data_IF_559497431176
#
_entry.id   IF_559497431176
#
_cell.length_a   1.000
_cell.length_b   1.000
_cell.length_c   1.000
_cell.angle_alpha   90.00
_cell.angle_beta   90.00
_cell.angle_gamma   90.00
#
_symmetry.space_group_name_H-M   'P 1'
#
loop_
_entity.id
_entity.type
_entity.pdbx_description
1 polymer ?
#
# COMPACT_ATOMS: atom_id res chain seq x y z
N UNK A 1 -4.09 38.43 -2.75
CA UNK A 1 -4.00 37.09 -3.84
C UNK A 1 -4.65 35.79 -3.42
N UNK A 2 -5.05 35.14 -4.15
CA UNK A 2 -5.86 33.68 -3.75
C UNK A 2 -4.72 32.95 -2.60
N UNK A 3 -4.85 32.31 -1.89
CA UNK A 3 -4.19 31.33 -1.18
C UNK A 3 -3.37 29.95 -2.23
N UNK A 4 -2.50 30.06 -2.44
CA UNK A 4 -1.42 29.25 -3.59
C UNK A 4 -1.26 27.30 -2.61
N UNK A 5 -2.08 26.48 -3.37
CA UNK A 5 -1.21 25.31 -2.81
C UNK A 5 -0.52 24.72 -3.11
N UNK A 6 0.39 24.22 -3.32
CA UNK A 6 1.78 23.37 -3.33
C UNK A 6 1.27 22.11 -3.43
N UNK A 7 1.02 21.24 -4.43
CA UNK A 7 1.21 19.84 -3.90
C UNK A 7 2.18 18.50 -4.73
N UNK A 8 3.07 17.91 -4.13
CA UNK A 8 4.29 17.26 -4.67
C UNK A 8 4.17 15.87 -4.65
N UNK A 9 3.45 15.29 -6.20
CA UNK A 9 3.36 14.07 -5.95
C UNK A 9 1.56 14.21 -6.82
N UNK A 10 1.83 13.41 -8.15
CA UNK A 10 0.42 13.29 -8.71
C UNK A 10 0.13 11.91 -8.58
N UNK A 11 0.61 11.13 -7.43
CA UNK A 11 -0.09 9.97 -7.45
C UNK A 11 -1.68 10.09 -6.19
N UNK A 12 -2.46 9.05 -5.40
CA UNK A 12 -2.94 8.87 -5.06
C UNK A 12 -3.41 9.70 -3.98
N UNK A 13 -2.96 9.73 -3.08
CA UNK A 13 -2.72 10.95 -1.87
C UNK A 13 -2.80 12.50 -2.68
N UNK A 14 -1.64 12.81 -3.73
CA UNK A 14 -2.09 14.41 -4.41
C UNK A 14 -3.67 14.70 -4.83
N UNK A 15 -3.51 13.34 -6.19
CA UNK A 15 -4.61 13.54 -6.44
C UNK A 15 -6.24 13.81 -5.40
N UNK A 16 -6.52 13.01 -4.27
CA UNK A 16 -7.25 12.96 -3.73
C UNK A 16 -7.36 14.71 -2.70
N UNK A 17 -5.89 15.17 -2.54
CA UNK A 17 -6.10 16.16 -1.84
C UNK A 17 -7.00 17.11 -2.77
N UNK A 18 -6.29 17.62 -3.83
CA UNK A 18 -6.74 18.58 -5.20
C UNK A 18 -8.06 18.75 -5.41
N UNK A 19 -9.09 17.36 -5.60
CA UNK A 19 -10.33 17.23 -5.59
C UNK A 19 -10.85 17.91 -4.21
N UNK A 20 -10.09 16.95 -2.87
CA UNK A 20 -11.04 17.47 -1.98
C UNK A 20 -11.18 19.44 -1.10
N UNK A 21 -10.02 19.60 -1.88
CA UNK A 21 -9.19 20.84 -1.77
C UNK A 21 -10.78 21.73 -2.54
N UNK A 22 -11.10 21.35 -3.98
CA UNK A 22 -11.44 21.97 -4.39
C UNK A 22 -13.26 21.85 -4.12
N UNK A 23 -13.54 20.22 -3.54
CA UNK A 23 -14.97 20.51 -2.98
C UNK A 23 -15.19 21.76 -1.60
N UNK A 24 -14.28 22.24 -1.36
CA UNK A 24 -14.58 22.96 -0.11
C UNK A 24 -14.01 24.12 -0.22
N UNK A 25 -13.27 24.79 -1.55
CA UNK A 25 -12.75 25.86 -1.65
C UNK A 25 -13.55 26.44 -3.00
N UNK A 26 -14.16 25.79 -3.63
CA UNK A 26 -14.86 26.17 -5.29
C UNK A 26 -13.90 26.67 -6.44
N UNK A 27 -12.94 26.46 -5.84
CA UNK A 27 -12.12 26.83 -6.71
C UNK A 27 -11.28 28.47 -6.30
N UNK A 28 -11.61 29.02 -5.39
CA UNK A 28 -10.83 30.07 -5.03
C UNK A 28 -9.28 30.29 -4.82
N UNK A 29 -8.69 29.10 -4.33
CA UNK A 29 -7.61 28.91 -4.07
C UNK A 29 -6.66 28.42 -6.05
N UNK A 30 -5.34 28.70 -5.94
CA UNK A 30 -4.78 28.44 -7.18
C UNK A 30 -4.01 26.86 -6.52
N UNK A 31 -4.10 26.47 -7.61
CA UNK A 31 -3.04 24.43 -7.12
C UNK A 31 -2.18 24.45 -8.50
N UNK A 32 -1.03 24.25 -7.72
CA UNK A 32 -0.19 23.59 -8.19
C UNK A 32 0.19 22.22 -8.48
N UNK A 33 0.32 21.52 -9.08
CA UNK A 33 0.62 20.28 -9.15
C UNK A 33 1.86 19.62 -9.73
N UNK A 34 2.77 19.80 -9.12
CA UNK A 34 4.17 19.31 -9.25
C UNK A 34 4.17 17.72 -9.42
N UNK A 35 5.05 17.06 -10.32
CA UNK A 35 5.52 15.56 -10.27
C UNK A 35 6.22 15.54 -11.59
N UNK A 36 7.48 14.09 -10.86
CA UNK A 36 8.06 13.71 -11.75
C UNK A 36 7.63 12.80 -13.29
N UNK A 37 6.38 12.21 -12.81
CA UNK A 37 5.66 11.84 -14.10
C UNK A 37 4.71 12.34 -14.57
N UNK A 38 4.04 11.84 -15.58
CA UNK A 38 2.31 12.32 -15.42
C UNK A 38 1.47 10.96 -15.08
N UNK A 39 0.27 12.13 -13.94
CA UNK A 39 -0.30 11.23 -12.84
C UNK A 39 -1.17 10.34 -13.52
N UNK A 40 -0.91 8.78 -12.73
CA UNK A 40 -1.77 7.73 -12.80
C UNK A 40 -1.84 7.14 -11.63
N UNK A 41 -2.61 5.86 -11.73
CA UNK A 41 -3.18 4.93 -10.89
C UNK A 41 -2.00 4.29 -10.68
N UNK A 42 -0.95 3.88 -9.33
CA UNK A 42 0.24 3.11 -9.54
C UNK A 42 -0.56 1.27 -9.48
N UNK A 43 -1.46 1.68 -8.40
CA UNK A 43 -2.46 0.22 -8.43
C UNK A 43 -2.58 -0.23 -9.46
N UNK A 44 -2.62 -0.33 -10.85
CA UNK A 44 -3.33 -0.61 -11.75
C UNK A 44 -2.20 -1.33 -12.76
N UNK A 45 -1.10 -1.09 -12.17
CA UNK A 45 0.06 -1.36 -12.84
C UNK A 45 0.49 -2.80 -13.11
N UNK A 46 -0.02 -3.93 -12.17
CA UNK A 46 -0.10 -4.90 -12.10
C UNK A 46 -0.78 -5.75 -13.42
N UNK A 47 -2.18 -4.74 -13.17
CA UNK A 47 -3.28 -5.03 -14.43
C UNK A 47 -2.63 -4.75 -15.74
N UNK A 48 -1.84 -3.37 -15.67
CA UNK A 48 -1.15 -3.52 -17.23
C UNK A 48 -0.12 -4.61 -17.72
N UNK A 49 0.83 -4.70 -16.63
CA UNK A 49 1.95 -5.78 -16.91
C UNK A 49 1.73 -7.47 -17.05
N UNK A 50 -0.07 -7.82 -16.28
CA UNK A 50 -1.11 -9.04 -17.13
C UNK A 50 -1.98 -9.03 -18.45
N UNK A 51 -1.52 -7.49 -18.95
CA UNK A 51 -2.53 -7.26 -20.47
C UNK A 51 -4.13 -7.13 -19.69
N UNK A 52 -4.50 -7.23 -19.16
CA UNK A 52 -5.67 -7.24 -18.86
C UNK A 52 -6.47 -5.19 -18.88
N UNK A 53 -5.76 -4.42 -19.16
CA UNK A 53 -6.05 -3.41 -19.49
C UNK A 53 -4.53 -2.81 -20.04
N UNK A 54 -4.98 -1.81 -21.52
CA UNK A 54 -4.39 -0.88 -22.10
C UNK A 54 -3.22 0.14 -21.05
N UNK A 55 -2.33 0.53 -21.45
CA UNK A 55 -1.56 1.48 -20.86
C UNK A 55 -2.51 3.17 -20.78
N UNK A 56 -3.33 3.32 -21.73
CA UNK A 56 -4.06 4.60 -21.41
C UNK A 56 -5.16 4.58 -20.44
N UNK A 57 -5.57 3.18 -20.02
CA UNK A 57 -6.15 3.52 -18.85
C UNK A 57 -5.67 3.44 -17.43
N UNK A 58 -4.50 3.18 -17.19
CA UNK A 58 -3.68 3.57 -16.27
C UNK A 58 -3.69 4.99 -15.94
N UNK A 59 -4.01 5.75 -17.09
CA UNK A 59 -3.44 7.33 -16.91
C UNK A 59 -5.06 7.86 -16.14
N UNK A 60 -5.76 7.64 -14.66
CA UNK A 60 -6.90 7.86 -13.94
C UNK A 60 -6.82 9.54 -13.81
N UNK A 61 -5.67 10.24 -14.20
CA UNK A 61 -6.12 12.33 -14.24
C UNK A 61 -5.81 12.53 -15.55
N UNK A 62 -6.83 12.67 -15.94
CA UNK A 62 -6.53 13.15 -17.67
C UNK A 62 -6.32 14.25 -17.44
N UNK A 63 -5.87 15.00 -18.73
CA UNK A 63 -5.84 16.66 -18.94
C UNK A 63 -6.69 17.32 -18.40
N UNK A 64 -7.96 16.99 -19.11
CA UNK A 64 -9.32 17.08 -19.17
C UNK A 64 -9.54 17.68 -17.71
N UNK A 65 -9.54 16.21 -16.73
CA UNK A 65 -10.10 16.37 -15.34
C UNK A 65 -9.10 16.86 -14.95
N UNK A 66 -8.04 17.29 -15.14
CA UNK A 66 -6.99 17.97 -14.04
C UNK A 66 -7.30 19.98 -14.52
N UNK A 67 -7.62 20.00 -15.52
CA UNK A 67 -8.68 21.20 -16.19
C UNK A 67 -8.98 21.86 -16.08
N UNK A 68 -10.69 20.98 -15.38
CA UNK A 68 -11.69 21.08 -14.93
C UNK A 68 -11.14 21.29 -13.72
N UNK A 69 -10.50 20.74 -12.40
CA UNK A 69 -10.21 20.81 -11.59
C UNK A 69 -9.73 22.62 -10.92
N UNK A 70 -9.00 22.97 -12.37
CA UNK A 70 -8.40 24.33 -12.30
C UNK A 70 -7.57 24.34 -12.03
N UNK A 71 -6.50 23.28 -11.86
CA UNK A 71 -4.85 22.55 -11.44
C UNK A 71 -4.19 22.64 -12.59
N UNK A 72 -2.70 23.71 -12.16
CA UNK A 72 -1.62 23.95 -13.34
C UNK A 72 -0.60 22.52 -12.96
N UNK A 73 -0.39 21.90 -13.86
CA UNK A 73 0.36 21.02 -14.06
C UNK A 73 1.61 20.82 -14.52
N UNK A 74 2.60 20.63 -13.36
CA UNK A 74 4.25 20.66 -14.03
C UNK A 74 4.72 19.53 -13.55
N UNK A 75 4.52 18.17 -15.39
CA UNK A 75 5.29 17.26 -15.33
C UNK A 75 6.78 17.52 -15.59
N UNK A 76 7.00 16.15 -15.38
CA UNK A 76 8.93 16.27 -15.45
C UNK A 76 9.65 16.65 -13.89
N UNK A 77 8.94 17.33 -13.66
CA UNK A 77 10.11 18.33 -12.28
C UNK A 77 9.71 17.27 -11.01
N UNK A 78 11.21 17.66 -10.43
CA UNK A 78 11.76 17.14 -9.15
C UNK A 78 11.51 17.99 -8.46
N UNK A 79 11.44 17.96 -7.48
CA UNK A 79 11.98 18.65 -5.41
C UNK A 79 13.09 18.50 -5.28
N UNK A 80 14.14 19.22 -5.23
CA UNK A 80 15.20 19.01 -4.94
C UNK A 80 15.62 19.14 -3.62
N UNK A 81 14.97 20.61 -2.78
CA UNK A 81 14.83 20.94 -1.44
C UNK A 81 13.66 21.78 -0.82
N UNK A 82 13.54 21.76 0.53
CA UNK A 82 12.30 22.55 1.03
C UNK A 82 12.94 23.65 2.05
N UNK A 83 13.30 24.93 1.69
CA UNK A 83 12.77 26.14 2.72
C UNK A 83 12.02 26.35 3.34
N UNK A 84 11.41 26.09 4.93
CA UNK A 84 10.53 26.16 5.23
C UNK A 84 10.21 27.75 5.97
N UNK A 85 11.15 28.40 6.05
CA UNK A 85 10.91 29.21 6.76
C UNK A 85 11.34 30.44 5.41
N UNK A 86 11.19 30.23 4.43
CA UNK A 86 10.85 31.12 3.57
C UNK A 86 9.54 31.02 2.25
N UNK A 87 9.66 29.73 2.83
CA UNK A 87 8.51 29.08 2.16
C UNK A 87 8.30 28.83 0.49
N UNK A 88 9.31 27.81 0.49
CA UNK A 88 10.26 27.81 -0.91
C UNK A 88 10.39 26.46 -1.24
N UNK A 89 9.65 26.05 -2.39
CA UNK A 89 10.27 24.96 -2.70
C UNK A 89 11.26 24.72 -3.93
N UNK A 90 12.28 23.99 -4.09
CA UNK A 90 13.52 24.30 -5.50
C UNK A 90 12.88 22.92 -6.02
N UNK A 91 13.18 23.08 -6.72
CA UNK A 91 12.53 21.89 -8.00
C UNK A 91 13.77 22.50 -9.05
N UNK A 92 13.98 20.74 -9.86
CA UNK A 92 14.82 21.29 -10.98
C UNK A 92 15.11 22.05 -11.95
N UNK A 93 14.39 23.28 -12.19
CA UNK A 93 13.97 24.11 -13.01
C UNK A 93 13.68 25.26 -12.35
N UNK A 94 13.23 25.77 -10.86
CA UNK A 94 13.40 27.05 -10.55
C UNK A 94 12.72 27.02 -9.23
N UNK A 95 12.67 27.55 -8.67
CA UNK A 95 11.67 27.57 -7.26
C UNK A 95 10.44 28.43 -7.68
N UNK A 96 9.36 27.90 -6.51
CA UNK A 96 8.03 27.63 -6.54
C UNK A 96 7.87 28.43 -4.46
N UNK A 97 7.01 29.43 -4.59
CA UNK A 97 6.42 29.65 -2.98
C UNK A 97 5.43 29.21 -3.19
N UNK A 98 5.04 28.78 -1.90
CA UNK A 98 3.33 28.70 -1.13
C UNK A 98 3.01 28.87 -0.69
N UNK A 99 1.74 28.86 -0.09
CA UNK A 99 0.85 29.35 1.48
C UNK A 99 0.63 28.10 1.73
N UNK A 100 0.04 26.86 1.69
CA UNK A 100 0.28 25.60 1.73
C UNK A 100 0.88 24.60 0.79
N UNK A 101 2.02 23.62 1.91
CA UNK A 101 2.25 22.38 1.01
C UNK A 101 2.08 21.44 1.35
N UNK A 102 1.42 20.39 0.20
CA UNK A 102 1.35 19.03 0.16
C UNK A 102 2.56 18.21 -0.29
N UNK A 103 3.22 17.29 0.87
CA UNK A 103 4.07 16.21 0.15
C UNK A 103 3.43 15.24 0.01
N UNK A 104 3.10 14.61 -1.12
CA UNK A 104 2.87 13.63 -1.12
C UNK A 104 3.78 12.36 -2.62
N UNK A 105 5.15 12.86 -2.68
CA UNK A 105 5.95 12.19 -3.11
C UNK A 105 6.30 10.56 -3.40
N UNK A 106 5.24 10.17 -2.54
CA UNK A 106 5.35 8.39 -2.03
C UNK A 106 6.36 7.78 -1.27
N UNK A 107 7.04 6.42 -2.43
CA UNK A 107 8.24 5.56 -1.83
C UNK A 107 8.85 5.09 -3.49
N UNK A 108 9.54 4.58 -3.11
CA UNK A 108 10.91 3.80 -3.83
C UNK A 108 11.14 2.68 -3.65
N UNK A 109 11.31 1.81 -4.56
CA UNK A 109 11.86 0.43 -4.30
C UNK A 109 13.55 0.65 -3.45
N UNK A 110 13.29 -0.28 -2.90
CA UNK A 110 15.01 -0.59 -1.99
C UNK A 110 15.48 -0.99 -3.09
N UNK A 111 17.04 -0.51 -3.53
CA UNK A 111 17.85 -1.37 -3.97
C UNK A 111 19.30 -1.73 -3.08
N UNK A 112 18.87 -3.51 -2.99
CA UNK A 112 20.25 -4.23 -2.12
C UNK A 112 21.47 -3.98 -2.91
N UNK A 113 22.18 -3.98 -1.88
CA UNK A 113 23.72 -3.94 -1.77
C UNK A 113 23.85 -5.42 -2.02
N UNK A 114 23.67 -5.47 -3.50
CA UNK A 114 24.12 -7.12 -4.35
C UNK A 114 25.01 -7.13 -5.54
N UNK A 115 25.93 -7.90 -5.67
CA UNK A 115 26.74 -7.72 -6.72
C UNK A 115 26.07 -7.99 -7.70
N UNK A 116 25.71 -7.42 -8.93
CA UNK A 116 25.17 -7.59 -10.38
C UNK A 116 23.99 -7.39 -10.34
N UNK A 117 22.90 -6.49 -9.35
CA UNK A 117 21.63 -6.25 -9.18
C UNK A 117 21.33 -4.71 -9.94
N UNK A 118 22.55 -3.95 -11.03
CA UNK A 118 22.18 -3.34 -12.09
C UNK A 118 21.84 -3.79 -13.05
N UNK A 119 22.16 -4.98 -12.90
CA UNK A 119 22.67 -5.76 -14.73
C UNK A 119 21.51 -5.42 -15.63
N UNK A 120 21.84 -5.71 -16.72
CA UNK A 120 20.52 -5.53 -17.61
C UNK A 120 19.14 -6.55 -17.79
N UNK A 121 19.36 -7.75 -16.80
CA UNK A 121 18.38 -8.58 -16.86
C UNK A 121 17.60 -8.65 -15.77
N UNK A 122 17.93 -7.27 -14.88
CA UNK A 122 17.43 -6.94 -13.52
C UNK A 122 16.18 -6.07 -13.88
N UNK A 123 14.96 -6.23 -13.10
CA UNK A 123 14.19 -5.11 -13.27
C UNK A 123 13.59 -4.98 -11.38
N UNK A 124 13.44 -3.96 -11.26
CA UNK A 124 12.17 -3.00 -10.57
C UNK A 124 11.44 -3.08 -11.09
N UNK A 125 10.04 -3.19 -10.32
CA UNK A 125 8.39 -2.98 -10.43
C UNK A 125 8.05 -1.99 -9.40
N UNK A 126 7.95 -0.55 -10.19
CA UNK A 126 7.05 0.56 -9.16
C UNK A 126 7.00 1.52 -10.14
N UNK A 127 7.08 1.82 -10.99
CA UNK A 127 6.76 2.93 -12.01
C UNK A 127 6.65 2.54 -13.56
N UNK A 128 5.63 3.32 -14.20
CA UNK A 128 5.25 2.93 -15.45
C UNK A 128 6.13 2.62 -16.40
N UNK A 129 7.30 3.32 -16.60
CA UNK A 129 8.40 2.86 -17.25
C UNK A 129 9.02 1.59 -17.32
N UNK A 130 9.25 1.02 -15.46
CA UNK A 130 9.64 -0.07 -15.18
C UNK A 130 8.54 -1.50 -15.64
N UNK A 131 7.09 -0.93 -15.74
CA UNK A 131 5.75 -2.08 -16.02
C UNK A 131 6.00 -1.92 -17.63
N UNK A 132 6.30 -0.86 -18.52
CA UNK A 132 6.63 -1.28 -19.58
C UNK A 132 7.81 -2.39 -20.03
N UNK A 133 9.06 -1.56 -19.83
CA UNK A 133 10.35 -2.58 -20.09
C UNK A 133 10.00 -4.15 -19.17
N UNK A 134 9.10 -3.84 -18.37
CA UNK A 134 8.74 -5.87 -17.92
C UNK A 134 7.64 -5.73 -19.00
N UNK A 135 6.74 -5.62 -19.97
CA UNK A 135 5.40 -5.95 -20.80
C UNK A 135 6.32 -6.17 -22.12
N UNK A 136 7.66 -5.29 -22.25
CA UNK A 136 8.65 -5.87 -23.44
C UNK A 136 9.24 -7.04 -23.05
N UNK A 137 9.35 -7.41 -22.09
CA UNK A 137 10.88 -8.13 -21.79
C UNK A 137 10.00 -9.80 -21.27
N UNK A 138 8.75 -10.03 -20.56
CA UNK A 138 8.57 -11.18 -20.55
C UNK A 138 7.13 -11.33 -21.31
N UNK A 139 7.96 -12.93 -21.97
CA UNK A 139 7.37 -13.51 -23.25
C UNK A 139 6.85 -15.16 -22.36
N UNK A 140 5.92 -15.68 -23.01
CA UNK A 140 5.58 -16.88 -23.01
C UNK A 140 6.76 -18.07 -22.52
N UNK A 141 6.80 -18.90 -21.80
CA UNK A 141 8.01 -19.62 -21.33
C UNK A 141 9.48 -18.94 -20.35
N UNK A 142 9.27 -17.89 -20.81
CA UNK A 142 10.57 -16.96 -20.21
C UNK A 142 10.94 -17.60 -18.63
N UNK A 143 11.86 -17.08 -18.29
CA UNK A 143 12.32 -18.03 -16.59
C UNK A 143 12.73 -16.13 -16.03
N UNK A 144 11.73 -16.50 -15.31
CA UNK A 144 11.15 -15.12 -14.17
C UNK A 144 12.01 -15.58 -13.03
N UNK A 145 12.69 -14.69 -12.32
CA UNK A 145 13.09 -14.79 -10.88
C UNK A 145 12.82 -14.15 -10.27
N UNK A 146 11.98 -13.81 -9.29
CA UNK A 146 11.22 -12.83 -8.24
C UNK A 146 12.34 -12.89 -6.98
N UNK A 147 12.65 -11.75 -6.56
CA UNK A 147 13.75 -11.87 -5.51
C UNK A 147 13.28 -11.39 -4.13
N UNK A 148 12.59 -11.60 -3.05
CA UNK A 148 11.82 -11.18 -2.42
C UNK A 148 10.16 -11.64 -2.57
N UNK A 149 9.58 -11.85 -1.43
CA UNK A 149 8.51 -12.96 -1.38
C UNK A 149 7.57 -11.84 -0.55
N UNK A 150 7.70 -10.78 -0.68
CA UNK A 150 6.68 -9.48 -0.02
C UNK A 150 5.53 -9.30 -0.26
N UNK A 151 4.83 -7.95 0.14
CA UNK A 151 3.53 -8.14 -0.43
C UNK A 151 3.47 -7.43 -2.25
N UNK A 152 4.18 -6.71 -2.68
CA UNK A 152 4.85 -6.30 -3.31
C UNK A 152 4.79 -7.11 -4.73
N UNK A 153 5.66 -8.47 -4.26
CA UNK A 153 6.14 -9.50 -5.28
C UNK A 153 4.74 -10.20 -5.46
N UNK A 154 3.77 -10.43 -4.14
CA UNK A 154 2.73 -10.85 -4.82
C UNK A 154 1.71 -10.20 -5.51
N UNK A 155 1.70 -8.68 -5.50
CA UNK A 155 0.78 -7.86 -6.22
C UNK A 155 1.19 -8.33 -7.81
N UNK A 156 2.37 -8.64 -8.12
CA UNK A 156 2.69 -9.00 -9.84
C UNK A 156 2.73 -10.58 -9.78
N UNK A 157 2.60 -11.10 -9.23
CA UNK A 157 2.78 -12.57 -9.26
C UNK A 157 1.63 -13.06 -10.09
N UNK A 158 0.62 -12.69 -10.18
CA UNK A 158 -0.75 -13.23 -10.60
C UNK A 158 -0.54 -12.52 -12.20
N UNK A 159 0.17 -11.47 -12.62
CA UNK A 159 0.67 -10.87 -13.98
C UNK A 159 1.28 -11.52 -14.58
N UNK A 160 2.41 -11.65 -13.49
CA UNK A 160 3.40 -12.58 -14.66
C UNK A 160 3.19 -14.72 -14.77
N UNK A 161 2.76 -14.35 -13.72
CA UNK A 161 1.95 -16.33 -14.24
C UNK A 161 0.73 -16.37 -15.43
N UNK A 162 -0.09 -15.21 -15.32
CA UNK A 162 -0.80 -15.16 -16.87
C UNK A 162 -0.12 -15.26 -17.86
N UNK A 163 1.01 -14.03 -17.86
CA UNK A 163 1.74 -14.08 -19.33
C UNK A 163 2.38 -15.72 -19.07
N UNK A 164 2.49 -16.83 -18.87
CA UNK A 164 2.83 -18.13 -19.01
C UNK A 164 4.46 -18.08 -18.89
N UNK A 165 4.73 -17.37 -18.05
CA UNK A 165 6.33 -17.23 -17.47
C UNK A 165 6.65 -18.83 -16.20
N UNK A 166 7.44 -18.94 -16.36
CA UNK A 166 8.05 -19.93 -15.67
C UNK A 166 8.64 -19.44 -14.49
N UNK A 167 8.48 -18.80 -13.04
CA UNK A 167 8.60 -17.98 -11.61
C UNK A 167 8.81 -19.36 -10.55
N UNK A 168 10.14 -18.48 -10.57
CA UNK A 168 11.15 -19.00 -9.62
C UNK A 168 10.96 -17.62 -8.18
N UNK A 169 10.84 -17.99 -7.21
CA UNK A 169 10.48 -16.85 -6.06
C UNK A 169 12.02 -17.54 -4.83
N UNK A 170 13.04 -16.49 -4.49
CA UNK A 170 13.69 -16.37 -3.56
C UNK A 170 13.51 -15.49 -2.63
N UNK A 171 13.33 -15.85 -1.39
CA UNK A 171 12.65 -14.97 -0.27
C UNK A 171 14.48 -15.35 1.14
N UNK A 172 14.35 -14.35 1.56
CA UNK A 172 15.66 -14.41 2.53
C UNK A 172 15.00 -15.25 3.72
N UNK A 173 13.70 -15.08 4.26
CA UNK A 173 13.14 -15.14 5.46
C UNK A 173 12.80 -16.61 4.53
N UNK A 174 12.30 -17.45 6.00
CA UNK A 174 12.33 -18.68 5.84
C UNK A 174 10.93 -18.89 5.31
N UNK A 175 10.27 -17.88 5.39
CA UNK A 175 8.92 -18.06 4.73
C UNK A 175 8.05 -16.99 3.66
N UNK A 176 7.23 -17.20 2.99
CA UNK A 176 6.68 -16.27 2.26
C UNK A 176 5.40 -15.57 3.20
N UNK A 177 5.70 -14.18 2.41
CA UNK A 177 4.55 -12.82 3.24
C UNK A 177 5.33 -12.84 4.56
N UNK A 178 6.55 -13.15 4.92
CA UNK A 178 7.30 -12.89 6.16
C UNK A 178 6.49 -11.63 6.82
N UNK A 179 6.60 -10.19 6.56
CA UNK A 179 5.72 -9.01 7.45
C UNK A 179 4.28 -9.15 7.06
N UNK A 180 3.47 -10.37 7.00
CA UNK A 180 1.73 -10.10 6.94
C UNK A 180 1.62 -11.62 6.87
N UNK A 181 2.13 -12.61 7.30
CA UNK A 181 1.38 -13.37 7.68
C UNK A 181 2.35 -14.63 9.15
N UNK A 182 1.69 -15.36 9.48
CA UNK A 182 2.82 -16.52 10.35
C UNK A 182 2.84 -17.56 9.16
N UNK A 183 3.76 -18.57 10.31
CA UNK A 183 4.53 -19.79 9.59
C UNK A 183 3.50 -20.75 9.30
N UNK A 184 1.92 -21.09 9.22
CA UNK A 184 0.88 -22.17 9.43
C UNK A 184 0.47 -21.32 8.04
N UNK A 185 -0.16 -20.14 8.22
CA UNK A 185 -0.73 -19.27 7.17
C UNK A 185 0.21 -19.06 5.48
N UNK A 186 1.72 -19.22 5.90
CA UNK A 186 2.56 -19.24 4.81
C UNK A 186 2.78 -20.29 4.16
N UNK A 187 2.73 -21.51 4.65
CA UNK A 187 2.81 -23.29 4.71
C UNK A 187 1.52 -23.54 4.06
N UNK A 188 0.87 -23.26 4.15
CA UNK A 188 -0.84 -22.92 3.29
C UNK A 188 -0.50 -22.17 1.73
N UNK A 189 0.04 -21.08 1.64
CA UNK A 189 0.11 -20.20 0.27
C UNK A 189 1.18 -20.63 -0.28
N UNK A 190 2.16 -21.14 0.00
CA UNK A 190 3.52 -22.56 -0.21
C UNK A 190 3.26 -23.42 -0.86
N UNK A 191 2.21 -24.28 -0.32
CA UNK A 191 1.84 -25.21 -1.12
C UNK A 191 0.77 -24.84 -2.03
N UNK A 192 -0.28 -23.72 -2.02
CA UNK A 192 -1.00 -23.08 -3.26
C UNK A 192 0.09 -22.93 -4.07
N UNK A 193 1.02 -22.55 -4.02
CA UNK A 193 1.62 -21.76 -4.83
C UNK A 193 2.10 -23.14 -5.99
N UNK A 194 3.32 -23.68 -4.87
CA UNK A 194 3.62 -24.81 -5.14
C UNK A 194 2.29 -26.00 -6.67
N UNK A 195 1.71 -25.95 -6.38
CA UNK A 195 0.67 -26.58 -7.47
C UNK A 195 0.39 -26.00 -8.54
N UNK A 196 0.52 -24.62 -8.38
CA UNK A 196 0.71 -24.07 -9.85
C UNK A 196 2.17 -23.84 -10.53
N UNK A 197 2.57 -24.78 -10.10
CA UNK A 197 3.98 -24.41 -10.86
C UNK A 197 4.80 -23.54 -10.22
N UNK A 198 5.08 -22.99 -9.69
CA UNK A 198 5.94 -21.64 -8.62
C UNK A 198 6.74 -22.93 -8.02
N UNK A 199 8.01 -22.13 -8.35
CA UNK A 199 9.10 -22.90 -7.94
C UNK A 199 9.64 -21.70 -6.26
N UNK A 200 10.04 -22.01 -5.24
CA UNK A 200 10.18 -21.20 -3.92
C UNK A 200 11.70 -21.60 -3.71
N UNK A 201 12.14 -20.72 -2.93
CA UNK A 201 13.69 -20.96 -2.49
C UNK A 201 13.45 -19.73 -1.37
N UNK A 202 12.91 -20.66 0.15
CA UNK A 202 12.78 -19.48 1.05
C UNK A 202 14.07 -19.80 2.06
N UNK A 203 14.19 -19.33 3.17
CA UNK A 203 15.42 -18.97 4.02
C UNK A 203 16.89 -19.17 3.22
N UNK A 204 16.97 -18.22 2.08
CA UNK A 204 18.13 -18.39 0.91
C UNK A 204 18.27 -16.89 0.55
N UNK A 205 19.52 -16.34 0.58
CA UNK A 205 19.50 -14.84 0.48
C UNK A 205 20.15 -15.10 -0.69
N UNK A 206 20.01 -14.41 -1.73
CA UNK A 206 20.83 -14.01 -2.68
C UNK A 206 22.17 -12.96 -2.83
N UNK A 207 23.03 -13.87 -3.32
CA UNK A 207 24.90 -13.45 -2.70
C UNK A 207 25.32 -12.24 -4.08
N UNK A 208 24.63 -13.40 -5.18
CA UNK A 208 25.03 -12.14 -6.10
C UNK A 208 24.42 -12.33 -7.78
N UNK A 209 24.46 -11.56 -8.84
CA UNK A 209 23.84 -11.78 -9.82
C UNK A 209 24.87 -11.29 -11.00
N UNK A 210 25.16 -12.64 -11.81
CA UNK A 210 26.27 -12.38 -12.87
C UNK A 210 25.25 -12.33 -14.06
N UNK A 211 25.71 -11.55 -15.13
CA UNK A 211 25.59 -11.48 -16.28
C UNK A 211 25.89 -12.43 -17.28
N UNK A 212 25.68 -13.59 -17.69
CA UNK A 212 25.88 -14.58 -19.08
C UNK A 212 25.61 -14.90 -20.24
N UNK A 213 25.73 -14.01 -21.06
CA UNK A 213 25.05 -14.46 -22.14
C UNK A 213 23.29 -13.51 -22.86
N UNK A 214 23.60 -12.64 -22.02
CA UNK A 214 22.54 -11.88 -22.10
C UNK A 214 21.22 -12.40 -21.15
N UNK A 215 21.80 -13.08 -19.76
CA UNK A 215 20.93 -13.89 -19.26
C UNK A 215 21.45 -13.90 -17.93
N UNK A 216 21.19 -13.64 -16.48
CA UNK A 216 21.30 -13.80 -15.16
C UNK A 216 21.45 -14.86 -14.80
N UNK A 217 22.45 -15.27 -14.16
CA UNK A 217 23.06 -16.21 -13.35
C UNK A 217 22.86 -15.91 -11.45
N UNK A 218 22.12 -16.33 -10.99
CA UNK A 218 22.37 -15.40 -9.85
C UNK A 218 22.27 -16.79 -8.83
N UNK A 219 23.70 -16.06 -7.88
CA UNK A 219 23.88 -17.21 -7.19
C UNK A 219 23.44 -17.21 -5.50
N UNK A 220 22.66 -18.03 -5.14
CA UNK A 220 22.60 -18.44 -2.92
C UNK A 220 23.65 -17.89 -2.43
N UNK A 221 23.24 -17.90 -1.00
CA UNK A 221 24.28 -17.48 0.08
C UNK A 221 24.51 -18.89 0.34
N UNK A 222 23.58 -20.18 0.44
CA UNK A 222 23.39 -21.54 0.25
C UNK A 222 24.73 -22.28 -0.85
N UNK A 223 25.23 -21.42 -1.87
CA UNK A 223 25.97 -22.10 -3.21
C UNK A 223 25.17 -22.21 -4.04
N UNK A 224 23.75 -22.66 -3.89
CA UNK A 224 22.56 -22.73 -5.68
C UNK A 224 22.95 -22.00 -6.08
N UNK A 225 22.79 -21.96 -7.48
CA UNK A 225 22.69 -20.91 -9.06
C UNK A 225 21.83 -21.64 -9.31
N UNK A 226 20.63 -20.16 -9.65
CA UNK A 226 19.66 -20.48 -10.71
C UNK A 226 20.02 -19.19 -12.02
N UNK A 227 19.60 -19.35 -13.25
CA UNK A 227 19.42 -19.18 -14.28
C UNK A 227 18.22 -18.63 -14.26
N UNK A 228 18.10 -17.40 -14.95
CA UNK A 228 17.20 -16.01 -15.20
C UNK A 228 16.95 -15.55 -16.68
N UNK A 229 15.76 -15.34 -17.29
CA UNK A 229 16.08 -14.56 -18.23
C UNK A 229 15.95 -12.84 -18.19
N UNK A 230 15.15 -13.24 -16.86
CA UNK A 230 14.04 -11.64 -16.02
C UNK A 230 14.14 -12.26 -14.26
N UNK A 231 15.48 -10.83 -13.77
CA UNK A 231 15.00 -10.60 -12.79
C UNK A 231 14.48 -9.36 -12.36
N UNK A 232 13.44 -9.93 -11.30
CA UNK A 232 12.72 -8.86 -10.65
C UNK A 232 12.97 -8.42 -9.15
N UNK A 233 13.41 -7.61 -9.08
CA UNK A 233 13.80 -7.14 -7.04
C UNK A 233 12.46 -6.89 -6.87
N UNK A 234 12.25 -6.78 -5.78
CA UNK A 234 10.68 -6.90 -4.80
C UNK A 234 10.93 -6.81 -3.37
N UNK A 235 12.60 -6.36 -2.80
CA UNK A 235 12.74 -6.17 -1.92
C UNK A 235 12.28 -5.39 -0.72
N UNK A 236 11.23 -4.61 -1.08
CA UNK A 236 10.87 -3.48 -0.45
C UNK A 236 10.70 -2.22 -1.12
N UNK A 237 10.63 -1.17 0.12
CA UNK A 237 10.32 0.30 -0.52
C UNK A 237 10.37 0.86 0.82
N UNK A 238 10.40 1.88 0.34
CA UNK A 238 11.22 3.44 1.26
C UNK A 238 10.54 5.15 0.72
N UNK A 239 9.93 5.42 2.31
CA UNK A 239 9.80 6.93 1.64
C UNK A 239 10.46 7.85 1.22
N UNK A 240 10.06 8.52 -0.27
CA UNK A 240 10.78 9.78 -0.31
C UNK A 240 11.31 10.81 -0.19
N UNK A 241 11.75 10.70 1.36
CA UNK A 241 12.34 12.18 1.90
C UNK A 241 13.88 12.76 2.05
N UNK A 242 14.29 11.68 1.22
CA UNK A 242 16.22 11.83 0.98
C UNK A 242 16.27 13.69 0.73
N UNK A 243 15.52 13.84 -0.28
CA UNK A 243 15.57 15.35 -0.87
C UNK A 243 14.71 16.62 0.11
N UNK A 244 14.44 16.17 1.38
CA UNK A 244 13.92 17.22 2.35
C UNK A 244 15.59 16.99 3.92
N UNK A 245 16.28 16.97 3.60
CA UNK A 245 17.76 16.61 4.13
C UNK A 245 17.81 18.25 4.46
N UNK A 246 18.28 18.70 5.87
CA UNK A 246 18.57 20.11 6.12
C UNK A 246 16.84 20.70 5.99
N UNK A 247 15.89 20.77 5.71
CA UNK A 247 14.74 21.07 5.28
C UNK A 247 14.15 21.82 6.95
N UNK A 248 14.85 21.07 8.21
CA UNK A 248 14.26 21.37 9.60
C UNK A 248 12.63 20.68 9.90
N UNK A 249 12.26 20.06 8.94
CA UNK A 249 11.33 19.16 9.16
C UNK A 249 11.20 17.89 9.90
N UNK A 250 10.88 17.58 10.97
CA UNK A 250 10.84 15.85 11.60
C UNK A 250 10.80 14.74 10.98
N UNK A 251 11.65 14.25 10.42
CA UNK A 251 11.86 12.83 9.88
C UNK A 251 11.99 11.39 10.57
N UNK A 252 11.39 10.84 10.25
CA UNK A 252 11.89 9.55 10.88
C UNK A 252 12.22 8.49 9.58
N UNK A 253 10.94 6.92 9.86
CA UNK A 253 11.22 6.14 8.65
C UNK A 253 10.02 7.23 7.18
N UNK A 254 9.47 8.26 7.92
CA UNK A 254 9.01 9.27 7.07
C UNK A 254 8.91 10.62 7.79
N UNK A 255 7.53 11.23 6.48
CA UNK A 255 7.75 12.35 7.54
C UNK A 255 6.64 12.53 8.77
N UNK A 256 7.25 12.50 9.85
CA UNK A 256 6.40 12.62 11.01
C UNK A 256 5.43 13.61 10.59
N UNK A 257 3.81 13.62 11.14
CA UNK A 257 2.59 14.16 11.20
C UNK A 257 1.92 13.98 12.47
N UNK A 258 0.74 14.64 12.32
CA UNK A 258 0.12 15.13 13.26
C UNK A 258 -1.42 14.46 13.07
N UNK A 259 -2.54 14.69 13.60
CA UNK A 259 -3.79 14.22 13.66
C UNK A 259 -4.44 15.31 12.02
N UNK A 260 -4.02 15.98 12.00
CA UNK A 260 -4.43 16.84 10.65
C UNK A 260 -3.56 16.54 9.57
N UNK A 261 -2.74 15.54 9.88
CA UNK A 261 -1.46 15.00 8.92
C UNK A 261 -0.81 16.40 8.54
N UNK A 262 -0.61 17.55 9.20
CA UNK A 262 0.80 18.40 9.17
C UNK A 262 2.01 18.02 9.87
N UNK A 263 2.55 18.19 8.95
CA UNK A 263 4.16 17.87 9.40
C UNK A 263 4.76 19.32 10.87
N UNK A 264 5.94 19.24 10.28
CA UNK A 264 6.30 20.07 12.11
C UNK A 264 6.56 21.79 11.46
N UNK A 265 5.78 21.60 10.50
CA UNK A 265 6.13 23.20 10.25
C UNK A 265 4.00 23.41 9.75
N UNK A 266 3.94 24.72 10.47
CA UNK A 266 2.08 24.75 10.06
C UNK A 266 1.93 24.61 9.20
N UNK A 267 2.11 25.02 8.04
CA UNK A 267 1.83 25.28 6.44
C UNK A 267 2.34 24.12 5.67
N UNK A 268 3.08 23.11 6.30
CA UNK A 268 3.57 22.09 5.30
C UNK A 268 2.78 20.26 5.75
N UNK A 269 2.40 19.90 4.32
CA UNK A 269 1.16 18.76 5.28
C UNK A 269 2.35 17.24 4.37
N UNK A 270 1.85 16.31 5.20
CA UNK A 270 2.16 15.14 4.10
C UNK A 270 1.69 14.08 4.10
N UNK A 271 1.13 13.26 3.05
CA UNK A 271 0.11 12.57 2.96
C UNK A 271 0.77 11.11 1.87
N UNK A 272 0.22 9.92 1.91
CA UNK A 272 0.25 8.65 1.73
C UNK A 272 1.65 8.17 2.12
N UNK A 273 2.49 7.32 1.14
CA UNK A 273 3.45 6.68 1.64
C UNK A 273 4.82 7.09 2.27
N UNK A 274 4.91 8.58 2.22
CA UNK A 274 5.92 9.50 3.00
C UNK A 274 5.40 9.94 4.06
N UNK A 275 4.18 9.98 4.45
CA UNK A 275 3.76 10.15 5.87
C UNK A 275 4.31 9.23 6.72
N UNK A 276 4.65 9.47 7.79
CA UNK A 276 4.47 8.64 8.88
C UNK A 276 3.35 9.51 9.97
N UNK A 277 2.30 8.69 10.02
CA UNK A 277 1.33 9.15 10.73
C UNK A 277 0.75 8.00 11.79
N UNK A 278 -0.16 8.10 12.68
CA UNK A 278 -1.40 7.38 13.84
C UNK A 278 -1.41 6.43 13.47
N UNK A 279 -1.23 5.12 13.63
CA UNK A 279 -1.97 3.48 13.52
C UNK A 279 -2.95 3.70 14.68
N UNK A 280 -4.15 3.48 13.97
CA UNK A 280 -5.13 3.37 14.79
C UNK A 280 -5.17 2.23 15.86
N UNK A 281 -4.53 0.54 15.95
CA UNK A 281 -4.70 0.02 16.83
C UNK A 281 -3.39 0.15 18.01
N UNK A 282 -2.60 0.55 17.34
CA UNK A 282 -1.29 0.73 18.23
C UNK A 282 -1.17 2.65 19.01
N UNK A 283 -1.63 3.52 18.33
CA UNK A 283 -1.41 4.83 18.64
C UNK A 283 -0.10 5.71 18.59
N UNK A 284 0.63 4.14 17.68
CA UNK A 284 2.16 4.87 17.38
C UNK A 284 2.08 5.35 15.60
N UNK A 285 3.18 6.49 15.91
CA UNK A 285 4.12 7.16 14.55
C UNK A 285 4.09 5.46 13.71
N UNK A 286 3.36 5.32 12.20
CA UNK A 286 4.11 4.31 11.15
C UNK A 286 3.50 4.89 10.13
N UNK A 287 4.27 4.10 9.28
CA UNK A 287 4.18 4.23 7.74
C UNK A 287 3.67 3.49 7.13
N UNK A 288 1.79 3.36 6.79
CA UNK A 288 1.30 2.54 6.06
C UNK A 288 1.37 2.60 4.63
N UNK A 289 1.92 1.79 3.90
CA UNK A 289 2.13 2.25 2.01
C UNK A 289 1.43 1.63 1.63
N UNK A 290 -0.17 2.09 1.74
CA UNK A 290 -1.22 1.36 0.85
C UNK A 290 -2.42 2.03 0.65
N UNK A 291 -2.96 1.70 -0.65
CA UNK A 291 -3.59 2.92 -1.44
C UNK A 291 -5.12 3.55 -0.42
N UNK A 292 -5.62 2.95 0.62
CA UNK A 292 -6.80 3.35 0.99
C UNK A 292 -6.28 4.44 2.15
N UNK A 293 -4.96 4.13 2.63
CA UNK A 293 -4.59 5.07 3.71
C UNK A 293 -4.02 6.52 2.78
N UNK A 294 -3.52 6.33 2.06
CA UNK A 294 -3.06 7.12 0.19
C UNK A 294 -4.13 8.20 0.24
N UNK A 295 -5.25 7.47 0.13
CA UNK A 295 -6.53 8.34 -0.44
C UNK A 295 -7.07 9.17 0.80
N UNK A 296 -7.70 8.20 2.20
CA UNK A 296 -7.71 9.10 3.68
C UNK A 296 -6.72 10.36 3.57
N UNK A 297 -5.37 9.96 3.92
CA UNK A 297 -4.26 10.99 4.12
C UNK A 297 -5.20 12.17 2.94
N UNK A 298 -4.53 11.91 1.85
CA UNK A 298 -5.05 12.93 0.59
C UNK A 298 -6.46 13.98 0.84
N UNK A 299 -7.28 13.52 1.30
CA UNK A 299 -8.66 14.01 1.87
C UNK A 299 -8.66 14.81 3.04
N UNK A 300 -7.78 13.99 4.20
CA UNK A 300 -7.80 15.01 5.41
C UNK A 300 -7.20 16.20 5.24
N UNK A 301 -5.53 15.87 4.73
CA UNK A 301 -4.45 16.98 4.11
C UNK A 301 -5.49 17.71 3.44
N UNK A 302 -5.85 17.55 2.34
CA UNK A 302 -7.07 18.78 1.44
C UNK A 302 -7.46 19.33 1.79
N UNK A 303 -8.55 19.15 2.81
CA UNK A 303 -9.70 19.61 3.56
C UNK A 303 -8.92 20.54 4.65
N UNK A 304 -8.04 20.24 5.44
CA UNK A 304 -7.38 21.58 6.36
C UNK A 304 -6.53 22.58 5.68
N UNK A 305 -6.34 22.06 3.96
CA UNK A 305 -5.32 23.03 3.37
C UNK A 305 -6.60 24.04 2.63
N UNK A 306 -7.94 23.77 2.90
CA UNK A 306 -8.78 24.66 2.30
C UNK A 306 -9.62 24.81 3.86
N UNK A 307 -8.95 25.03 4.82
CA UNK A 307 -9.13 25.68 6.27
C UNK A 307 -9.92 24.99 7.01
N UNK A 308 -10.42 23.76 6.84
CA UNK A 308 -11.31 22.78 7.86
C UNK A 308 -10.43 22.46 8.91
N UNK A 309 -11.05 22.26 10.01
CA UNK A 309 -10.42 21.26 11.01
C UNK A 309 -10.91 19.87 10.59
N UNK A 310 -9.65 18.80 10.02
CA UNK A 310 -10.48 17.71 10.07
C UNK A 310 -9.09 16.40 10.69
N UNK A 311 -9.79 16.14 11.96
CA UNK A 311 -9.15 14.99 12.52
C UNK A 311 -8.84 13.90 11.90
N UNK A 312 -7.60 13.14 11.32
CA UNK A 312 -7.36 11.75 11.10
C UNK A 312 -7.26 10.58 12.35
N UNK A 313 -8.23 9.90 12.47
CA UNK A 313 -8.45 9.01 13.68
C UNK A 313 -7.16 8.00 13.39
N UNK A 314 -6.44 7.97 12.33
CA UNK A 314 -5.15 7.18 12.36
C UNK A 314 -5.68 5.99 11.07
N UNK A 315 -4.20 5.48 10.67
CA UNK A 315 -4.60 3.98 9.63
C UNK A 315 -4.76 2.68 10.39
N UNK A 316 -4.88 2.11 9.46
CA UNK A 316 -5.13 0.68 10.23
C UNK A 316 -4.16 -0.23 9.58
N UNK A 317 -3.14 -0.90 9.83
CA UNK A 317 -1.92 -1.71 9.14
C UNK A 317 -3.14 -3.18 8.34
N UNK A 318 -2.88 -2.95 6.93
CA UNK A 318 -3.82 -3.74 6.47
C UNK A 318 -3.20 -4.35 4.96
N UNK A 319 -3.34 -5.35 5.17
CA UNK A 319 -2.07 -6.09 3.60
C UNK A 319 -3.34 -7.16 2.60
N UNK A 320 -3.99 -6.81 1.87
CA UNK A 320 -4.59 -7.89 1.45
C UNK A 320 -4.24 -7.89 -0.16
N UNK A 321 -3.81 -9.37 -0.33
CA UNK A 321 -3.79 -9.62 -1.83
C UNK A 321 -4.10 -11.27 -2.20
N UNK A 322 -4.29 -11.61 -3.39
CA UNK A 322 -5.04 -12.40 -3.86
C UNK A 322 -3.68 -13.11 -4.92
N UNK A 323 -3.76 -14.00 -4.83
CA UNK A 323 -2.38 -15.15 -5.15
C UNK A 323 -3.22 -16.18 -6.01
N UNK A 324 -3.50 -16.45 -7.42
CA UNK A 324 -3.94 -17.40 -8.14
C UNK A 324 -4.95 -17.87 -7.24
N UNK A 325 -5.92 -17.02 -7.01
CA UNK A 325 -7.32 -17.57 -6.77
C UNK A 325 -7.18 -17.81 -5.24
N UNK A 326 -6.15 -17.47 -4.57
CA UNK A 326 -6.19 -17.57 -3.10
C UNK A 326 -6.51 -15.88 -2.59
N UNK A 327 -7.23 -15.44 -1.78
CA UNK A 327 -6.75 -14.22 -0.78
C UNK A 327 -6.34 -14.84 0.85
N UNK A 328 -5.35 -13.61 0.71
CA UNK A 328 -4.23 -13.63 1.65
C UNK A 328 -4.86 -12.41 2.07
N UNK A 329 -4.93 -12.17 3.59
CA UNK A 329 -5.52 -10.91 4.12
C UNK A 329 -4.20 -10.62 5.17
N UNK A 330 -4.23 -9.60 5.99
CA UNK A 330 -3.40 -9.50 7.51
C UNK A 330 -3.58 -7.99 7.85
N UNK A 331 -4.62 -7.85 9.11
CA UNK A 331 -4.77 -6.55 10.10
C UNK A 331 -4.44 -6.21 11.18
N UNK A 332 -3.86 -5.16 11.46
CA UNK A 332 -3.83 -4.55 12.65
C UNK A 332 -2.36 -4.99 13.57
N UNK A 333 -2.61 -5.38 14.92
CA UNK A 333 -0.96 -6.25 15.35
C UNK A 333 -1.19 -7.46 15.04
N UNK A 334 -1.20 -7.89 14.29
CA UNK A 334 -1.18 -9.56 14.37
C UNK A 334 0.03 -10.30 14.72
N UNK A 335 1.08 -9.47 14.74
CA UNK A 335 2.21 -10.67 15.30
C UNK A 335 2.46 -9.86 16.64
N UNK A 336 1.68 -9.50 17.71
CA UNK A 336 1.23 -9.15 18.64
C UNK A 336 1.40 -10.25 20.11
N UNK A 337 2.51 -10.45 20.86
CA UNK A 337 2.86 -11.64 21.20
C UNK A 337 2.44 -11.38 22.34
N UNK A 338 1.96 -10.42 23.22
CA UNK A 338 1.18 -10.35 24.10
C UNK A 338 -0.67 -10.13 23.99
N UNK A 339 -0.62 -10.53 22.73
CA UNK A 339 -2.64 -10.53 22.60
C UNK A 339 -2.85 -12.40 23.64
N UNK A 340 -4.19 -11.74 23.53
CA UNK A 340 -4.72 -13.54 23.05
C UNK A 340 -4.92 -14.36 21.90
N UNK A 341 -4.80 -14.96 21.42
CA UNK A 341 -4.89 -15.91 20.24
C UNK A 341 -5.60 -16.99 20.12
N UNK A 342 -6.81 -16.96 19.02
CA UNK A 342 -7.75 -17.96 18.67
C UNK A 342 -7.23 -18.03 16.59
N UNK A 343 -7.15 -19.70 16.68
CA UNK A 343 -6.61 -20.22 15.60
C UNK A 343 -7.47 -21.17 15.16
N UNK A 344 -8.19 -21.28 13.94
CA UNK A 344 -8.54 -22.30 12.85
C UNK A 344 -7.87 -22.31 11.82
N UNK A 345 -7.59 -23.65 11.39
CA UNK A 345 -6.66 -23.96 10.05
C UNK A 345 -7.86 -25.62 9.32
N UNK A 346 -8.06 -24.91 8.45
CA UNK A 346 -8.71 -26.28 7.26
C UNK A 346 -7.42 -26.29 6.34
N UNK A 347 -6.78 -27.40 6.30
CA UNK A 347 -5.75 -27.35 5.16
C UNK A 347 -5.88 -27.54 4.13
N UNK A 348 -6.77 -28.80 3.92
CA UNK A 348 -7.79 -29.24 3.19
C UNK A 348 -8.39 -28.37 1.98
N UNK A 349 -9.24 -26.97 2.81
CA UNK A 349 -9.60 -25.98 1.55
C UNK A 349 -8.87 -24.97 1.61
N UNK A 350 -7.60 -24.70 2.19
CA UNK A 350 -6.48 -23.62 1.92
C UNK A 350 -7.16 -22.71 2.76
N UNK A 351 -8.22 -23.04 3.60
CA UNK A 351 -8.48 -21.73 5.06
C UNK A 351 -7.68 -22.05 6.28
N UNK A 352 -7.64 -20.54 6.46
CA UNK A 352 -6.90 -20.22 7.52
C UNK A 352 -7.52 -18.89 7.87
N UNK A 353 -7.73 -18.49 9.69
CA UNK A 353 -8.33 -17.78 10.83
C UNK A 353 -7.00 -17.75 11.91
N UNK A 354 -6.37 -16.71 12.21
CA UNK A 354 -5.66 -16.22 13.52
C UNK A 354 -6.53 -14.95 13.34
N UNK A 355 -7.36 -14.98 15.26
CA UNK A 355 -7.39 -13.59 15.85
C UNK A 355 -6.55 -13.45 16.99
N UNK A 356 -6.61 -12.09 17.14
CA UNK A 356 -5.59 -11.58 17.90
C UNK A 356 -6.85 -9.92 19.17
N UNK A 357 -6.64 -10.68 20.73
CA UNK A 357 -7.45 -10.05 21.06
C UNK A 357 -6.37 -9.55 22.53
N UNK A 358 -7.26 -8.20 22.59
CA UNK A 358 -6.73 -7.53 23.85
C UNK A 358 -7.96 -7.23 24.62
N UNK A 359 -8.41 -7.69 25.68
CA UNK A 359 -9.29 -7.77 26.14
C UNK A 359 -10.65 -8.36 25.15
N UNK A 360 -11.42 -7.90 24.87
CA UNK A 360 -12.70 -8.52 23.91
C UNK A 360 -12.44 -7.70 23.03
N UNK A 361 -11.55 -6.82 22.48
CA UNK A 361 -11.44 -6.22 21.02
C UNK A 361 -10.62 -7.07 20.25
N UNK A 362 -11.00 -7.22 18.87
CA UNK A 362 -9.69 -7.81 18.01
C UNK A 362 -8.97 -6.42 17.68
N UNK A 363 -7.72 -6.99 17.90
CA UNK A 363 -6.37 -6.09 17.77
C UNK A 363 -5.91 -6.66 16.64
N UNK A 364 -6.16 -7.87 15.89
CA UNK A 364 -5.09 -8.19 14.91
C UNK A 364 -5.55 -9.31 14.05
N UNK A 365 -5.59 -9.66 13.03
CA UNK A 365 -5.98 -11.38 12.20
C UNK A 365 -5.09 -11.27 11.34
N UNK A 366 -5.43 -12.54 10.58
CA UNK A 366 -4.67 -13.06 9.43
C UNK A 366 -5.96 -14.11 8.87
N UNK A 367 -6.01 -13.83 7.84
CA UNK A 367 -7.26 -14.70 6.88
C UNK A 367 -6.50 -15.32 5.68
N UNK A 368 -6.28 -16.91 4.98
CA UNK A 368 -6.43 -16.94 3.97
C UNK A 368 -7.61 -17.86 3.76
N UNK A 369 -7.99 -17.55 2.15
CA UNK A 369 -8.83 -18.68 1.76
C UNK A 369 -9.38 -18.57 0.36
N UNK A 370 -9.86 -19.45 -0.57
CA UNK A 370 -10.04 -19.40 -1.56
C UNK A 370 -10.74 -18.24 -2.44
N UNK A 371 -10.69 -17.67 -2.79
CA UNK A 371 -11.14 -16.35 -3.42
C UNK A 371 -12.53 -16.64 -4.13
N UNK A 372 -12.84 -17.63 -4.62
CA UNK A 372 -14.18 -18.05 -5.42
C UNK A 372 -15.12 -18.49 -3.91
N UNK A 373 -14.47 -18.27 -2.74
CA UNK A 373 -15.11 -18.53 -1.55
C UNK A 373 -15.87 -17.27 -1.32
N UNK A 374 -17.02 -17.06 -1.20
CA UNK A 374 -18.07 -16.09 -0.57
C UNK A 374 -17.99 -15.26 0.36
N UNK A 375 -17.73 -16.87 1.38
CA UNK A 375 -17.00 -16.70 2.97
C UNK A 375 -16.05 -15.96 3.04
N UNK A 376 -15.14 -15.87 2.53
CA UNK A 376 -13.81 -15.51 2.49
C UNK A 376 -13.66 -13.97 2.14
N UNK A 377 -14.46 -13.54 1.18
CA UNK A 377 -14.28 -12.21 0.86
C UNK A 377 -15.10 -11.66 1.68
N UNK A 378 -16.49 -12.12 2.30
CA UNK A 378 -17.27 -11.02 3.10
C UNK A 378 -16.30 -11.07 4.78
N UNK A 379 -15.41 -12.15 4.62
CA UNK A 379 -14.51 -12.34 6.27
C UNK A 379 -13.56 -11.22 6.47
N UNK A 380 -13.26 -10.86 5.06
CA UNK A 380 -12.29 -9.56 4.76
C UNK A 380 -12.75 -8.50 5.17
N UNK A 381 -13.92 -7.82 4.54
CA UNK A 381 -14.76 -6.86 4.97
C UNK A 381 -15.18 -6.40 6.87
N UNK A 382 -15.27 -7.89 7.29
CA UNK A 382 -15.91 -8.09 8.56
C UNK A 382 -14.89 -7.99 9.41
N UNK A 383 -14.09 -8.78 9.14
CA UNK A 383 -12.22 -8.27 10.23
C UNK A 383 -11.43 -7.05 10.04
N UNK A 384 -12.02 -6.34 8.27
CA UNK A 384 -11.11 -4.72 8.77
C UNK A 384 -12.26 -4.22 9.58
N UNK A 385 -13.72 -4.27 9.54
CA UNK A 385 -14.55 -3.45 10.24
C UNK A 385 -14.15 -3.82 11.82
N UNK A 386 -14.18 -4.64 12.17
CA UNK A 386 -13.93 -5.52 13.67
C UNK A 386 -13.10 -4.60 14.31
N UNK A 387 -11.99 -4.90 13.56
CA UNK A 387 -9.93 -4.15 13.89
C UNK A 387 -10.41 -2.67 14.05
N UNK A 388 -10.70 -2.03 12.90
CA UNK A 388 -10.77 -0.66 13.18
C UNK A 388 -11.68 -0.03 13.76
N UNK A 389 -12.73 -0.27 13.98
CA UNK A 389 -13.86 0.06 14.62
C UNK A 389 -13.16 -0.03 16.44
N UNK A 390 -12.61 -0.92 17.03
CA UNK A 390 -12.23 -1.09 18.04
C UNK A 390 -12.83 -1.62 19.04
N UNK A 391 -14.24 -2.15 19.03
CA UNK A 391 -15.06 -2.20 20.33
C UNK A 391 -14.80 -3.64 20.71
N UNK A 392 -15.55 -3.65 22.04
CA UNK A 392 -15.56 -4.96 22.30
C UNK A 392 -17.05 -5.78 22.13
N UNK A 393 -16.26 -7.10 21.80
CA UNK A 393 -17.25 -7.86 21.27
C UNK A 393 -18.39 -8.67 22.40
N UNK A 394 -17.41 -8.31 23.44
CA UNK A 394 -18.57 -8.74 24.68
C UNK A 394 -18.84 -10.58 24.42
N UNK A 395 -19.67 -11.69 24.90
CA UNK A 395 -19.99 -12.65 24.52
C UNK A 395 -19.53 -12.80 23.51
N UNK A 396 -19.49 -12.46 22.27
CA UNK A 396 -19.23 -12.87 20.94
C UNK A 396 -17.67 -13.23 20.77
N UNK A 397 -16.62 -12.38 21.46
CA UNK A 397 -15.23 -12.71 21.85
C UNK A 397 -15.63 -14.55 21.92
N UNK A 398 -16.25 -14.80 22.79
CA UNK A 398 -16.00 -16.32 23.05
C UNK A 398 -16.46 -17.09 22.30
N UNK A 399 -17.33 -17.05 21.70
CA UNK A 399 -18.03 -17.58 20.10
C UNK A 399 -16.50 -17.38 19.11
N UNK A 400 -15.89 -16.44 18.88
CA UNK A 400 -14.83 -16.52 17.60
C UNK A 400 -14.01 -17.05 18.53
N UNK A 401 -13.19 -17.36 19.29
CA UNK A 401 -12.34 -18.02 20.21
C UNK A 401 -12.38 -19.40 20.12
N UNK A 402 -13.71 -19.86 20.14
CA UNK A 402 -14.17 -20.96 19.99
C UNK A 402 -14.29 -21.99 18.51
N UNK A 403 -14.39 -20.64 17.36
CA UNK A 403 -15.08 -20.96 16.20
C UNK A 403 -14.57 -19.61 15.18
N UNK A 404 -13.11 -19.57 14.75
CA UNK A 404 -12.89 -18.32 14.44
C UNK A 404 -13.46 -17.83 12.93
N UNK A 405 -13.94 -18.86 12.32
CA UNK A 405 -15.04 -18.99 11.28
C UNK A 405 -16.23 -18.18 11.18
N UNK A 406 -16.58 -18.32 12.38
CA UNK A 406 -17.61 -17.94 12.77
C UNK A 406 -17.88 -16.05 12.71
N UNK A 407 -17.59 -15.40 11.83
CA UNK A 407 -16.98 -13.78 11.57
C UNK A 407 -18.91 -13.25 11.60
N UNK A 408 -19.47 -14.13 10.30
CA UNK A 408 -20.79 -13.51 10.67
C UNK A 408 -21.69 -13.14 11.66
N UNK A 409 -22.06 -14.05 12.13
CA UNK A 409 -22.85 -14.21 13.63
C UNK A 409 -22.50 -13.05 14.35
N UNK A 410 -21.25 -13.04 14.45
CA UNK A 410 -20.32 -12.40 15.71
C UNK A 410 -20.63 -11.12 15.32
N UNK A 411 -20.29 -10.44 14.18
CA UNK A 411 -20.15 -9.36 13.51
C UNK A 411 -21.57 -8.57 13.49
N UNK A 412 -22.96 -9.06 13.32
CA UNK A 412 -23.94 -9.04 13.20
C UNK A 412 -24.52 -9.02 14.94
N UNK A 413 -24.45 -9.87 15.70
CA UNK A 413 -24.65 -9.82 17.10
C UNK A 413 -23.95 -9.12 17.67
N UNK A 414 -22.91 -8.54 17.67
CA UNK A 414 -21.62 -7.14 18.32
C UNK A 414 -22.58 -6.49 18.07
N UNK A 415 -23.24 -6.04 17.30
CA UNK A 415 -23.98 -4.57 16.54
C UNK A 415 -22.65 -3.79 16.03
N UNK A 416 -21.96 -4.25 15.49
CA UNK A 416 -20.92 -3.98 14.54
C UNK A 416 -21.43 -3.19 13.66
N UNK A 417 -22.59 -3.39 12.90
CA UNK A 417 -22.95 -3.16 11.61
C UNK A 417 -23.36 -1.08 11.89
N UNK A 418 -23.91 -1.24 13.21
CA UNK A 418 -24.53 0.14 13.46
C UNK A 418 -23.28 0.80 13.83
N UNK A 419 -22.08 0.38 14.04
CA UNK A 419 -21.13 1.04 14.49
C UNK A 419 -19.81 1.27 13.45
N UNK A 420 -20.02 0.55 12.45
CA UNK A 420 -19.05 1.05 11.47
C UNK A 420 -18.64 2.38 11.20
N UNK A 421 -17.61 2.90 11.14
CA UNK A 421 -17.56 4.24 11.68
C UNK A 421 -18.25 4.97 10.13
N UNK A 422 -19.04 6.52 10.56
CA UNK A 422 -19.75 7.13 9.27
C UNK A 422 -18.45 7.33 7.97
N UNK A 423 -17.19 7.09 7.72
CA UNK A 423 -16.11 7.49 6.82
C UNK A 423 -15.99 5.76 6.05
N UNK A 424 -17.34 6.21 5.13
CA UNK A 424 -17.09 4.73 4.31
C UNK A 424 -15.86 4.72 3.21
N UNK A 425 -15.34 3.62 2.70
CA UNK A 425 -14.14 3.67 1.82
C UNK A 425 -13.99 4.47 0.49
N UNK A 426 -15.73 5.36 -0.06
CA UNK A 426 -15.73 6.18 -0.51
C UNK A 426 -15.80 8.20 -0.01
N UNK A 427 -15.18 7.73 1.61
CA UNK A 427 -14.97 8.97 2.09
C UNK A 427 -16.51 10.29 2.13
N UNK A 428 -17.59 9.09 2.04
CA UNK A 428 -19.01 10.43 2.02
C UNK A 428 -19.19 9.83 3.22
N UNK A 429 -19.51 10.99 4.64
CA UNK A 429 -19.75 10.52 5.68
C UNK A 429 -21.30 9.71 5.40
N UNK A 430 -21.63 8.49 6.35
CA UNK A 430 -22.95 7.65 6.49
C UNK A 430 -23.86 8.90 7.15
N UNK A 431 -24.88 9.06 6.51
CA UNK A 431 -26.08 10.19 7.28
C UNK A 431 -26.34 9.40 8.71
N UNK A 432 -26.09 10.21 9.65
CA UNK A 432 -26.27 9.77 11.10
C UNK A 432 -27.68 8.81 11.09
N UNK A 433 -27.68 7.92 11.94
CA UNK A 433 -29.34 7.31 12.07
C UNK A 433 -30.22 8.34 12.30
N UNK A 434 -29.88 9.01 13.09
CA UNK A 434 -30.77 10.22 13.49
C UNK A 434 -31.55 10.86 12.86
N UNK A 435 -30.92 11.27 11.20
CA UNK A 435 -30.92 12.25 10.14
C UNK A 435 -32.06 11.22 9.44
N UNK A 436 -32.02 9.74 9.63
CA UNK A 436 -32.85 9.02 8.12
C UNK A 436 -34.42 8.94 9.00
N UNK A 437 -34.62 9.74 10.31
CA UNK A 437 -36.11 9.39 10.82
C UNK A 437 -36.91 10.83 10.65
N UNK A 438 -36.48 11.66 10.17
CA UNK A 438 -36.92 13.19 10.06
C UNK A 438 -37.10 13.33 8.48
N UNK A 439 -37.31 12.13 7.45
CA UNK A 439 -37.82 12.27 6.11
C UNK A 439 -39.28 11.32 5.53
#
# INVERSE_FOLDING_TARGET
MPPRHLIVGGGTAGLNAIRTIREHDSGASEIVLVSAERPYARMVLPYYLGGQISESRVFTATPARLAALRVQVRTGRRALGLDIAANRLRLSDGVLEYDDLLIATGSRPVKPDIPGAEGPAVHSFWTLEQARALVAAIREGAEVVLVGAGFIAFTILNAILALKARLTIVETAPRLLPRMIDDEAAALVAAWLRRRGVALRTGSALAAIEQVGGRARLRLADGETLAAGIVIMATGIQPNIQWLGGSGLRLNRGILVDDHLRASARNVYAAGDVAEGPDVVTGQAAVHAIEPTAMEHGRVAGANMAGRDVRYAGSLLMNIVEACGLDIASFGAWEDADAEVAVASRPERFAYRKLLWRGDRLVGAILVGRSIDVWTTNDLGMLKGLTQAGHGLGRWKAVLCRSPFDLKPAFVGAGSTGRLLPITVLGKPSVAPDEVKAG
#
